data_IF_768793158717
#
_entry.id   IF_768793158717
#
_cell.length_a   1.000
_cell.length_b   1.000
_cell.length_c   1.000
_cell.angle_alpha   90.00
_cell.angle_beta   90.00
_cell.angle_gamma   90.00
#
_symmetry.space_group_name_H-M   'P 1'
#
loop_
_entity.id
_entity.type
_entity.pdbx_description
1 polymer ?
#
# COMPACT_ATOMS: atom_id res chain seq x y z
N UNK A 1 19.18 11.96 -26.87
CA UNK A 1 19.62 12.15 -25.47
C UNK A 1 20.11 11.17 -25.17
N UNK A 2 21.07 10.43 -23.83
CA UNK A 2 21.54 9.31 -23.03
C UNK A 2 20.68 9.50 -22.21
N UNK A 3 19.87 7.87 -22.12
CA UNK A 3 19.29 7.63 -21.03
C UNK A 3 19.70 7.66 -19.91
N UNK A 4 19.09 7.95 -18.78
CA UNK A 4 19.40 8.29 -17.55
C UNK A 4 19.55 6.62 -16.79
N UNK A 5 20.53 6.44 -16.04
CA UNK A 5 20.65 4.72 -15.30
C UNK A 5 19.86 5.24 -14.08
N UNK A 6 18.51 4.29 -14.07
CA UNK A 6 18.26 4.08 -13.01
C UNK A 6 17.97 2.62 -11.54
N UNK A 7 18.77 2.69 -10.75
CA UNK A 7 18.94 2.03 -10.04
C UNK A 7 17.12 1.74 -8.94
N UNK A 8 16.86 0.50 -8.90
CA UNK A 8 15.53 0.85 -8.62
C UNK A 8 16.12 -0.70 -7.27
N UNK A 9 15.92 -0.07 -6.24
CA UNK A 9 16.29 -0.86 -4.93
C UNK A 9 14.99 -1.34 -4.09
N UNK A 10 14.57 -2.73 -4.07
CA UNK A 10 13.31 -2.53 -3.40
C UNK A 10 13.18 -4.06 -3.46
N UNK A 11 11.87 -5.08 -3.21
CA UNK A 11 11.59 -5.86 -3.03
C UNK A 11 10.67 -6.81 -4.17
N UNK A 12 11.06 -6.83 -4.96
CA UNK A 12 10.62 -6.70 -6.66
C UNK A 12 10.23 -8.00 -6.63
N UNK A 13 10.88 -9.18 -5.86
CA UNK A 13 10.53 -10.78 -6.34
C UNK A 13 9.77 -11.48 -5.04
N UNK A 14 9.20 -10.71 -4.29
CA UNK A 14 8.46 -10.58 -2.86
C UNK A 14 6.67 -10.78 -3.08
N UNK A 15 5.98 -11.55 -2.54
CA UNK A 15 4.36 -11.75 -2.45
C UNK A 15 4.54 -10.66 -0.91
N UNK A 16 4.26 -9.42 -1.34
CA UNK A 16 3.66 -8.51 -0.35
C UNK A 16 3.62 -6.84 -0.77
N UNK A 17 3.11 -6.49 0.13
CA UNK A 17 2.28 -4.99 -0.16
C UNK A 17 3.75 -4.33 -0.94
N UNK A 18 4.74 -4.09 -0.45
CA UNK A 18 6.00 -3.77 -0.72
C UNK A 18 6.33 -3.94 -2.23
N UNK A 19 6.57 -5.23 -2.26
CA UNK A 19 6.69 -6.30 -3.35
C UNK A 19 6.10 -5.44 -4.35
N UNK A 20 4.57 -5.39 -4.43
CA UNK A 20 3.83 -4.72 -5.43
C UNK A 20 4.34 -3.31 -5.53
N UNK A 21 4.31 -2.79 -4.56
CA UNK A 21 4.82 -0.93 -4.67
C UNK A 21 5.88 -1.34 -5.48
N UNK A 22 6.68 -1.96 -5.08
CA UNK A 22 8.11 -1.87 -6.12
C UNK A 22 8.29 -2.66 -7.27
N UNK A 23 6.96 -3.32 -8.20
CA UNK A 23 6.71 -4.02 -9.40
C UNK A 23 6.00 -2.66 -9.86
N UNK A 24 5.35 -1.61 -9.07
CA UNK A 24 4.39 -0.74 -9.76
C UNK A 24 5.31 0.11 -10.18
N UNK A 25 6.42 0.87 -9.01
CA UNK A 25 7.74 1.90 -9.52
C UNK A 25 8.48 0.88 -11.08
N UNK A 26 8.57 -0.14 -10.84
CA UNK A 26 9.69 -0.82 -12.19
C UNK A 26 8.54 -1.01 -13.22
N UNK A 27 7.41 -1.21 -13.39
CA UNK A 27 6.88 -1.05 -14.41
C UNK A 27 6.46 0.70 -15.10
N UNK A 28 6.40 1.28 -14.36
CA UNK A 28 6.05 2.62 -13.99
C UNK A 28 7.67 3.13 -14.80
N UNK A 29 8.75 3.00 -14.33
CA UNK A 29 10.05 3.10 -15.03
C UNK A 29 10.35 2.67 -16.88
N UNK A 30 9.30 1.05 -16.46
CA UNK A 30 9.41 0.51 -17.94
C UNK A 30 8.49 1.12 -18.85
N UNK A 31 7.71 1.78 -18.42
CA UNK A 31 6.77 2.73 -19.55
C UNK A 31 7.32 3.81 -20.25
N UNK A 32 8.80 4.08 -19.75
CA UNK A 32 9.53 4.57 -20.29
C UNK A 32 10.76 4.93 -20.08
N UNK A 33 11.10 3.46 -21.06
CA UNK A 33 12.38 2.94 -21.41
C UNK A 33 13.11 3.66 -22.35
N UNK A 34 12.16 4.31 -23.12
CA UNK A 34 13.03 5.72 -23.75
C UNK A 34 14.11 6.63 -23.42
N UNK A 35 13.30 7.19 -22.35
CA UNK A 35 14.47 7.60 -21.51
C UNK A 35 15.12 7.57 -19.71
N UNK A 36 15.04 5.94 -19.62
CA UNK A 36 15.33 4.90 -18.74
C UNK A 36 16.07 3.71 -18.88
N UNK A 37 17.55 3.68 -18.43
CA UNK A 37 18.24 2.54 -18.48
C UNK A 37 18.27 2.28 -17.09
N UNK A 38 17.50 0.71 -16.85
CA UNK A 38 16.79 0.36 -15.35
C UNK A 38 17.84 -1.19 -15.18
N UNK A 39 18.00 -0.73 -13.99
CA UNK A 39 18.78 -1.88 -13.02
C UNK A 39 18.03 -1.57 -11.71
N UNK A 40 18.22 -3.18 -11.24
CA UNK A 40 17.61 -3.37 -9.90
C UNK A 40 18.45 -4.47 -8.91
N UNK A 41 18.41 -3.95 -7.68
CA UNK A 41 18.81 -4.37 -6.79
C UNK A 41 17.42 -5.05 -5.76
N UNK A 42 17.78 -6.62 -5.96
CA UNK A 42 16.33 -6.84 -5.52
C UNK A 42 16.75 -6.91 -3.86
N UNK A 43 15.49 -6.56 -2.84
CA UNK A 43 15.70 -7.29 -1.40
C UNK A 43 14.56 -8.33 -0.67
N UNK A 44 15.10 -8.69 0.24
CA UNK A 44 14.53 -9.46 0.86
C UNK A 44 13.59 -8.39 1.84
N UNK A 45 11.94 -9.40 2.18
CA UNK A 45 10.66 -8.26 2.70
C UNK A 45 10.60 -9.37 3.97
N UNK A 46 10.77 -9.00 5.05
CA UNK A 46 10.49 -9.84 6.16
C UNK A 46 9.98 -11.56 5.88
N UNK A 47 9.32 -12.07 6.37
CA UNK A 47 8.80 -13.20 6.05
C UNK A 47 8.17 -13.62 5.02
N UNK A 48 8.18 -12.66 4.05
CA UNK A 48 7.01 -13.65 2.73
C UNK A 48 6.88 -13.97 1.96
N UNK A 49 6.14 -14.77 1.23
CA UNK A 49 7.14 -15.48 0.21
C UNK A 49 7.52 -14.49 -1.08
N UNK A 50 7.78 -15.70 -1.98
CA UNK A 50 8.62 -15.23 -3.48
C UNK A 50 8.09 -15.72 -4.45
N UNK A 51 7.74 -14.66 -5.64
CA UNK A 51 7.10 -15.01 -6.59
C UNK A 51 7.55 -16.68 -7.30
N UNK A 52 6.80 -17.50 -7.26
CA UNK A 52 6.99 -18.40 -8.11
C UNK A 52 6.84 -18.67 -9.66
N UNK A 53 6.45 -17.49 -9.69
CA UNK A 53 5.84 -18.07 -11.18
C UNK A 53 7.15 -17.48 -12.28
N UNK A 54 7.05 -18.34 -13.55
CA UNK A 54 8.04 -17.66 -14.24
C UNK A 54 7.41 -17.19 -15.58
N UNK A 55 6.93 -15.71 -15.54
CA UNK A 55 5.98 -15.06 -17.00
C UNK A 55 7.27 -14.22 -17.51
N UNK A 56 6.71 -13.48 -18.41
CA UNK A 56 7.73 -12.45 -19.18
C UNK A 56 7.83 -11.22 -18.24
N UNK A 57 7.20 -11.18 -17.27
CA UNK A 57 7.79 -9.66 -16.10
C UNK A 57 8.88 -10.63 -15.45
N UNK A 58 8.99 -11.88 -14.79
CA UNK A 58 9.84 -12.17 -13.79
C UNK A 58 11.29 -12.03 -14.69
N UNK A 59 10.69 -13.24 -15.95
CA UNK A 59 12.52 -13.09 -16.61
C UNK A 59 13.37 -11.59 -17.05
N UNK A 60 11.98 -10.71 -17.00
CA UNK A 60 12.52 -9.35 -17.28
C UNK A 60 13.49 -8.87 -16.37
N UNK A 61 12.63 -9.12 -15.51
CA UNK A 61 13.35 -8.83 -13.73
C UNK A 61 15.06 -9.49 -13.58
N UNK A 62 14.69 -10.55 -13.50
CA UNK A 62 15.95 -11.59 -13.48
C UNK A 62 17.22 -10.89 -14.70
N UNK A 63 17.00 -10.81 -15.97
CA UNK A 63 18.02 -10.21 -16.83
C UNK A 63 18.58 -8.51 -16.33
N UNK A 64 17.64 -8.32 -15.88
CA UNK A 64 17.57 -6.61 -14.98
C UNK A 64 18.53 -6.86 -13.95
N UNK A 65 18.40 -7.49 -12.88
CA UNK A 65 19.29 -8.40 -12.00
C UNK A 65 20.89 -8.37 -12.24
N UNK A 66 20.59 -9.70 -13.45
CA UNK A 66 22.14 -10.00 -14.23
C UNK A 66 23.19 -8.70 -14.57
N UNK A 67 22.20 -8.24 -15.27
CA UNK A 67 22.23 -6.89 -16.20
C UNK A 67 23.07 -5.66 -14.75
N UNK A 68 22.87 -5.85 -13.93
CA UNK A 68 23.07 -4.70 -12.20
C UNK A 68 24.36 -4.97 -11.90
N UNK A 69 24.31 -6.60 -11.72
CA UNK A 69 25.90 -7.29 -11.04
C UNK A 69 27.14 -6.98 -11.76
N UNK A 70 26.69 -7.09 -13.06
CA UNK A 70 27.73 -6.79 -14.62
C UNK A 70 27.92 -5.65 -14.27
N UNK A 71 27.28 -4.68 -14.24
CA UNK A 71 27.72 -3.04 -14.20
C UNK A 71 27.78 -2.66 -12.98
N UNK A 72 28.04 -3.04 -11.97
CA UNK A 72 28.81 -2.46 -10.90
C UNK A 72 29.92 -3.19 -10.28
N UNK A 73 30.19 -4.65 -10.99
CA UNK A 73 31.72 -5.24 -11.27
C UNK A 73 32.39 -4.01 -11.98
N UNK A 74 31.99 -3.20 -13.01
CA UNK A 74 32.68 -2.84 -13.94
C UNK A 74 33.08 -1.68 -13.62
N UNK A 75 32.28 -1.10 -12.05
CA UNK A 75 32.26 0.22 -11.51
C UNK A 75 31.49 1.49 -11.93
N UNK A 76 30.49 1.05 -12.72
CA UNK A 76 29.04 1.63 -12.89
C UNK A 76 28.50 2.23 -12.08
N UNK A 77 27.77 3.54 -12.17
CA UNK A 77 27.23 4.51 -11.42
C UNK A 77 25.97 4.71 -11.59
N UNK A 78 25.06 5.55 -10.93
CA UNK A 78 23.92 5.95 -11.13
C UNK A 78 23.34 7.01 -11.49
N UNK A 79 22.71 7.47 -12.48
CA UNK A 79 22.32 8.73 -12.49
C UNK A 79 21.25 9.40 -10.97
N UNK A 80 20.53 8.22 -11.07
CA UNK A 80 19.04 7.95 -10.35
C UNK A 80 19.09 6.53 -9.17
N UNK A 81 18.64 6.76 -8.21
CA UNK A 81 18.02 5.75 -7.48
C UNK A 81 16.08 5.70 -7.00
N UNK A 82 15.79 4.70 -6.89
CA UNK A 82 14.37 4.75 -6.62
C UNK A 82 14.40 3.39 -5.20
N UNK A 83 14.14 3.80 -4.50
CA UNK A 83 14.19 3.34 -3.10
C UNK A 83 13.40 2.63 -2.45
N UNK A 84 12.65 1.48 -2.53
CA UNK A 84 11.27 1.17 -2.04
C UNK A 84 11.18 0.67 -0.71
N UNK A 85 11.36 1.01 0.00
CA UNK A 85 11.51 0.94 1.33
C UNK A 85 10.90 1.61 2.99
N UNK A 86 11.17 1.09 3.89
CA UNK A 86 10.89 2.29 5.12
C UNK A 86 11.89 2.87 5.16
N UNK A 87 11.93 4.15 5.30
CA UNK A 87 12.71 5.30 5.12
C UNK A 87 13.78 5.11 5.90
N UNK A 88 13.90 4.69 7.04
CA UNK A 88 15.39 4.23 7.74
C UNK A 88 15.96 3.50 7.02
N UNK A 89 15.55 2.80 5.70
CA UNK A 89 16.93 2.39 5.20
C UNK A 89 17.13 2.68 3.81
N UNK A 90 16.35 3.86 3.78
CA UNK A 90 17.23 4.86 2.92
C UNK A 90 18.59 5.49 2.68
N UNK A 91 19.31 5.47 1.38
CA UNK A 91 20.76 5.98 1.58
C UNK A 91 21.04 6.61 0.28
N UNK A 92 22.37 7.64 0.68
CA UNK A 92 22.60 8.16 -0.53
C UNK A 92 23.19 7.01 -1.90
N UNK A 93 22.57 6.82 -2.63
CA UNK A 93 23.27 5.67 -3.93
C UNK A 93 23.42 6.30 -5.19
N UNK A 94 22.97 7.29 -5.50
CA UNK A 94 22.97 7.92 -6.63
C UNK A 94 23.27 9.76 -6.25
N UNK A 95 23.31 9.95 -7.58
CA UNK A 95 23.05 11.78 -8.13
C UNK A 95 21.75 12.29 -7.68
N UNK A 96 21.15 11.61 -8.12
CA UNK A 96 19.25 11.62 -7.45
C UNK A 96 19.08 10.41 -6.75
N UNK A 97 18.37 10.79 -5.68
CA UNK A 97 18.08 9.60 -4.75
C UNK A 97 16.39 9.60 -4.14
N UNK A 98 16.16 8.99 -4.77
CA UNK A 98 13.97 9.24 -4.42
C UNK A 98 13.76 8.12 -3.45
N UNK A 99 13.47 8.31 -2.39
CA UNK A 99 12.53 7.69 -1.45
C UNK A 99 11.16 6.67 -1.73
N UNK A 100 10.60 5.77 -2.09
CA UNK A 100 9.19 5.55 -2.61
C UNK A 100 8.67 4.48 -1.01
N UNK A 101 7.91 5.41 -0.30
CA UNK A 101 7.24 4.03 0.52
C UNK A 101 5.55 4.26 1.46
N UNK A 102 5.09 3.26 1.66
CA UNK A 102 3.90 3.09 1.52
C UNK A 102 3.54 3.93 2.90
N UNK A 103 4.63 4.58 3.58
CA UNK A 103 4.05 5.22 4.54
C UNK A 103 3.77 5.18 5.68
N UNK A 104 3.25 5.01 6.82
CA UNK A 104 2.62 4.50 8.21
C UNK A 104 1.21 4.72 8.04
N UNK A 105 0.61 3.76 8.74
CA UNK A 105 -0.80 3.84 9.29
C UNK A 105 -1.56 4.43 10.55
N UNK A 106 -0.46 5.21 10.91
CA UNK A 106 -1.15 5.92 12.34
C UNK A 106 -0.57 7.37 11.75
N UNK A 107 -0.96 8.38 13.04
CA UNK A 107 -1.11 9.59 12.68
C UNK A 107 0.17 10.43 12.88
N UNK A 108 1.40 9.66 13.01
CA UNK A 108 2.42 10.69 12.73
C UNK A 108 4.16 9.70 12.76
N UNK A 109 4.92 9.86 11.98
CA UNK A 109 6.04 8.99 11.58
C UNK A 109 7.43 9.34 12.60
N UNK A 110 7.91 8.13 12.65
CA UNK A 110 8.86 8.49 13.34
C UNK A 110 10.34 9.75 12.85
N UNK A 111 11.00 9.91 14.34
CA UNK A 111 11.74 11.24 13.90
C UNK A 111 12.83 10.36 12.59
N UNK A 112 13.41 9.55 12.69
CA UNK A 112 14.43 8.95 11.81
C UNK A 112 13.81 8.96 10.45
N UNK A 113 12.39 8.66 10.34
CA UNK A 113 12.06 8.79 9.10
C UNK A 113 12.32 10.09 8.05
N UNK A 114 11.54 10.77 9.11
CA UNK A 114 12.05 12.53 8.51
C UNK A 114 12.76 12.90 8.52
N UNK A 115 13.98 12.38 9.46
CA UNK A 115 15.71 12.20 8.99
C UNK A 115 16.29 11.92 7.46
N UNK A 116 15.48 10.95 7.57
CA UNK A 116 15.84 10.29 6.08
C UNK A 116 15.38 10.75 4.90
N UNK A 117 13.81 10.80 4.99
CA UNK A 117 12.96 11.64 4.01
C UNK A 117 14.14 13.31 3.56
N UNK A 118 14.13 14.25 4.33
CA UNK A 118 15.29 14.79 4.16
C UNK A 118 16.32 14.58 3.32
N UNK A 119 16.98 13.56 3.51
CA UNK A 119 18.35 13.39 3.00
C UNK A 119 17.84 12.49 1.04
N UNK A 120 16.46 12.33 0.79
CA UNK A 120 16.73 12.31 -0.48
C UNK A 120 16.39 13.32 -1.08
N UNK A 121 16.39 13.51 -2.18
CA UNK A 121 15.72 14.31 -3.12
C UNK A 121 14.25 14.81 -3.38
N UNK A 122 13.78 13.38 -3.74
CA UNK A 122 12.35 13.85 -3.65
C UNK A 122 11.59 12.57 -2.90
N UNK A 123 10.41 12.53 -2.52
CA UNK A 123 9.95 11.30 -1.35
C UNK A 123 8.48 11.25 -2.44
N UNK A 124 8.08 10.28 -2.76
CA UNK A 124 6.96 9.56 -3.21
C UNK A 124 6.04 9.01 -2.47
N UNK A 125 4.75 8.72 -1.88
CA UNK A 125 4.26 7.87 -1.30
C UNK A 125 2.83 7.32 -1.62
N UNK A 126 2.41 6.28 -1.50
CA UNK A 126 1.00 5.39 -2.08
C UNK A 126 -0.09 6.48 -1.77
N UNK A 127 -0.06 7.43 -0.81
CA UNK A 127 -2.07 7.92 -0.76
C UNK A 127 -1.53 8.89 0.02
N UNK A 128 -2.65 10.26 -0.10
CA UNK A 128 -2.54 11.35 0.77
C UNK A 128 -1.91 11.45 1.93
N UNK A 129 -3.07 10.38 2.55
CA UNK A 129 -2.96 9.75 4.04
C UNK A 129 -1.42 9.65 4.61
N UNK A 130 -0.55 9.37 4.29
CA UNK A 130 0.47 8.99 3.92
C UNK A 130 1.59 10.12 4.22
N UNK A 131 1.16 10.71 2.70
CA UNK A 131 1.93 12.38 2.67
C UNK A 131 1.13 13.39 3.68
N UNK A 132 0.03 13.61 4.23
CA UNK A 132 -0.35 14.03 4.93
C UNK A 132 0.09 14.17 6.39
N UNK A 133 0.67 12.65 7.05
CA UNK A 133 1.14 12.18 8.39
C UNK A 133 2.89 13.10 8.05
N UNK A 134 3.60 12.34 7.02
CA UNK A 134 4.61 13.02 7.11
C UNK A 134 4.81 14.92 7.20
N UNK A 135 4.21 15.50 6.67
CA UNK A 135 3.99 16.96 6.43
C UNK A 135 3.16 17.59 7.84
N UNK A 136 2.56 16.75 8.54
CA UNK A 136 1.89 16.93 10.06
C UNK A 136 2.61 16.65 11.20
N UNK A 137 3.85 15.90 11.10
CA UNK A 137 4.74 15.24 12.09
C UNK A 137 5.61 16.35 12.05
N UNK A 138 5.83 17.03 13.62
CA UNK A 138 6.87 18.25 14.24
C UNK A 138 6.91 17.39 15.41
N UNK A 139 8.68 17.36 15.22
CA UNK A 139 9.27 17.00 16.74
C UNK A 139 10.10 18.31 17.15
N UNK A 140 9.74 19.12 18.63
CA UNK A 140 10.51 19.63 19.28
C UNK A 140 12.06 19.60 19.53
N UNK A 141 13.03 19.91 19.23
CA UNK A 141 14.24 19.37 20.09
C UNK A 141 15.40 20.44 19.53
N UNK A 142 16.26 20.56 20.10
CA UNK A 142 17.94 21.73 20.01
C UNK A 142 18.70 21.46 19.26
N UNK A 143 19.25 22.54 18.75
CA UNK A 143 20.81 22.06 18.14
C UNK A 143 21.60 22.74 19.12
N UNK A 144 22.36 21.68 19.43
CA UNK A 144 23.17 22.07 20.52
C UNK A 144 25.13 22.25 19.93
N UNK A 145 25.18 23.75 19.87
CA UNK A 145 26.67 24.25 19.65
C UNK A 145 27.58 24.35 20.67
N UNK A 146 28.74 23.76 20.43
CA UNK A 146 29.67 23.26 21.65
C UNK A 146 30.60 24.65 21.03
N UNK A 147 30.62 25.70 21.84
CA UNK A 147 32.14 26.14 21.64
C UNK A 147 33.44 25.17 21.54
N UNK A 148 33.81 25.40 20.60
CA UNK A 148 35.55 24.65 20.47
C UNK A 148 36.73 24.85 21.83
N UNK A 149 36.03 26.43 21.95
CA UNK A 149 37.64 27.04 23.04
C UNK A 149 36.58 26.45 24.22
N UNK A 150 35.84 27.08 24.42
CA UNK A 150 35.62 27.27 26.18
C UNK A 150 34.61 25.55 26.16
N UNK A 151 33.53 25.03 25.82
CA UNK A 151 33.52 24.07 25.80
C UNK A 151 32.22 24.31 26.69
N UNK A 152 31.50 25.37 26.24
CA UNK A 152 29.93 25.53 26.39
C UNK A 152 29.47 25.24 25.51
N UNK A 153 27.99 24.49 25.79
CA UNK A 153 26.96 24.08 25.05
C UNK A 153 26.19 25.09 25.16
N UNK A 154 26.01 25.49 23.73
CA UNK A 154 24.68 26.56 23.60
C UNK A 154 23.01 25.66 23.07
N UNK A 155 22.58 25.98 23.21
CA UNK A 155 21.15 25.30 23.02
C UNK A 155 20.01 25.99 22.16
N UNK A 156 20.02 25.76 20.89
CA UNK A 156 19.38 26.86 20.19
C UNK A 156 18.31 25.68 19.76
N UNK A 157 16.80 26.18 20.23
CA UNK A 157 15.47 25.48 19.77
C UNK A 157 15.24 25.35 18.36
N UNK A 158 15.19 24.00 17.74
CA UNK A 158 14.82 24.15 16.83
C UNK A 158 13.15 22.83 16.41
N UNK A 159 13.34 22.57 15.22
CA UNK A 159 11.92 21.70 14.73
C UNK A 159 12.49 20.82 13.84
N UNK A 160 12.20 19.56 13.86
CA UNK A 160 12.41 18.35 13.16
C UNK A 160 11.18 18.28 12.31
N UNK A 161 10.86 18.60 11.03
CA UNK A 161 9.77 18.55 9.94
C UNK A 161 10.54 17.94 8.76
N UNK A 162 9.36 17.78 8.07
CA UNK A 162 9.80 17.18 6.72
C UNK A 162 9.86 18.55 5.86
N UNK A 163 11.11 18.32 5.29
CA UNK A 163 11.38 19.88 4.08
C UNK A 163 11.67 19.64 2.54
N UNK A 164 11.56 18.10 2.76
CA UNK A 164 11.94 17.37 1.52
C UNK A 164 10.11 17.52 0.49
N UNK A 165 9.93 17.69 -0.91
CA UNK A 165 9.27 17.69 -2.07
C UNK A 165 8.79 16.26 -1.96
N UNK A 166 7.76 16.39 -1.22
CA UNK A 166 6.42 15.16 -1.13
C UNK A 166 5.75 14.61 -2.46
N UNK A 167 5.71 13.90 -3.11
CA UNK A 167 4.02 12.87 -4.17
C UNK A 167 3.71 12.03 -3.69
N UNK A 168 2.33 12.00 -3.60
CA UNK A 168 1.27 10.67 -3.53
C UNK A 168 0.97 10.37 -4.72
N UNK A 169 1.13 9.27 -4.84
CA UNK A 169 1.29 8.54 -6.18
C UNK A 169 0.29 6.98 -5.77
N UNK A 170 -0.91 6.98 -6.35
CA UNK A 170 -1.85 6.10 -5.79
C UNK A 170 -1.40 4.49 -7.10
N UNK A 171 -1.90 3.49 -6.40
CA UNK A 171 -1.71 2.00 -7.29
C UNK A 171 -2.82 2.59 -8.61
N UNK A 172 -2.52 1.77 -9.59
CA UNK A 172 -3.09 1.68 -11.01
C UNK A 172 -4.13 0.11 -10.96
N UNK A 173 -5.33 0.58 -11.56
CA UNK A 173 -6.20 -0.90 -11.93
C UNK A 173 -5.31 -1.84 -12.15
N UNK A 174 -5.59 -3.44 -12.40
CA UNK A 174 -5.17 -4.13 -13.12
C UNK A 174 -6.44 -4.48 -13.91
N UNK A 175 -5.92 -5.05 -14.86
CA UNK A 175 -6.91 -5.56 -16.41
C UNK A 175 -6.44 -6.69 -16.39
N UNK A 176 -7.64 -7.72 -15.89
CA UNK A 176 -7.16 -9.51 -16.61
C UNK A 176 -8.23 -9.69 -17.43
N UNK A 177 -7.68 -10.25 -18.74
CA UNK A 177 -8.37 -10.68 -19.68
C UNK A 177 -8.24 -12.20 -19.70
N UNK A 178 -9.32 -13.18 -19.99
CA UNK A 178 -9.45 -14.29 -19.35
C UNK A 178 -9.65 -14.55 -18.11
N UNK A 179 -10.10 -13.93 -17.06
CA UNK A 179 -9.95 -15.19 -16.24
C UNK A 179 -11.18 -16.08 -15.78
N UNK A 180 -10.25 -17.24 -15.11
CA UNK A 180 -11.28 -18.86 -15.21
C UNK A 180 -11.83 -17.91 -13.73
N UNK A 181 -13.39 -19.09 -13.83
CA UNK A 181 -13.96 -18.65 -12.68
C UNK A 181 -13.51 -19.58 -11.63
N UNK A 182 -13.11 -18.52 -10.40
CA UNK A 182 -12.94 -19.65 -9.03
C UNK A 182 -14.21 -20.17 -8.18
N UNK A 183 -14.08 -21.94 -8.62
CA UNK A 183 -14.75 -22.57 -7.83
C UNK A 183 -14.61 -22.26 -6.37
N UNK A 184 -16.10 -21.99 -5.69
CA UNK A 184 -15.87 -21.91 -3.80
C UNK A 184 -17.49 -22.22 -3.46
N UNK A 185 -16.92 -23.41 -2.60
CA UNK A 185 -18.45 -24.57 -1.82
C UNK A 185 -18.71 -23.72 -0.85
N UNK A 186 -19.91 -22.35 -1.32
CA UNK A 186 -19.93 -21.91 0.04
C UNK A 186 -21.74 -22.10 0.04
N UNK A 187 -22.19 -22.18 1.35
CA UNK A 187 -23.33 -23.23 1.38
C UNK A 187 -24.03 -21.64 1.65
N UNK A 188 -23.70 -20.45 1.55
CA UNK A 188 -24.46 -19.02 1.47
C UNK A 188 -24.61 -19.10 0.52
N UNK A 189 -25.71 -17.91 0.04
CA UNK A 189 -25.74 -16.83 -1.42
C UNK A 189 -25.37 -15.53 -1.39
N UNK A 190 -24.80 -15.18 -0.01
CA UNK A 190 -24.60 -13.71 0.70
C UNK A 190 -23.08 -13.90 1.41
N UNK A 191 -22.02 -13.07 0.59
CA UNK A 191 -20.72 -13.62 1.32
C UNK A 191 -20.02 -12.07 1.85
N UNK A 192 -19.28 -12.00 2.48
CA UNK A 192 -18.56 -10.83 2.44
C UNK A 192 -16.67 -11.34 2.20
N UNK A 193 -16.02 -10.97 1.54
CA UNK A 193 -14.96 -11.56 1.39
C UNK A 193 -13.76 -10.47 2.38
N UNK A 194 -12.85 -11.03 3.17
CA UNK A 194 -12.13 -10.43 4.27
C UNK A 194 -10.54 -11.07 3.92
N UNK A 195 -9.93 -9.66 2.95
CA UNK A 195 -8.72 -10.14 2.75
C UNK A 195 -7.73 -9.84 3.80
N UNK A 196 -7.23 -9.89 4.73
CA UNK A 196 -6.07 -9.45 5.40
C UNK A 196 -5.34 -11.03 6.49
N UNK A 197 -4.06 -10.53 6.56
CA UNK A 197 -3.01 -11.13 7.80
C UNK A 197 -3.51 -11.32 9.39
N UNK A 198 -3.27 -12.21 9.94
CA UNK A 198 -3.53 -12.55 11.37
C UNK A 198 -2.31 -11.47 11.94
N UNK A 199 -3.21 -10.00 12.10
CA UNK A 199 -1.95 -9.09 12.67
C UNK A 199 -2.83 -7.83 13.72
N UNK A 200 -2.15 -7.19 14.61
CA UNK A 200 -3.39 -6.10 15.21
C UNK A 200 -3.96 -5.36 14.58
N UNK A 201 -3.24 -4.41 14.04
CA UNK A 201 -3.39 -3.66 13.01
C UNK A 201 -4.63 -3.94 12.19
N UNK A 202 -4.56 -5.24 11.41
CA UNK A 202 -5.81 -5.92 10.46
C UNK A 202 -7.42 -6.20 11.72
N UNK A 203 -7.37 -6.18 12.62
CA UNK A 203 -8.18 -6.14 13.38
C UNK A 203 -9.27 -7.53 12.86
N UNK A 204 -8.66 -8.31 12.72
CA UNK A 204 -9.33 -9.54 12.28
C UNK A 204 -10.62 -10.27 12.99
N UNK A 205 -9.97 -10.17 14.56
CA UNK A 205 -10.66 -10.75 15.14
C UNK A 205 -12.01 -10.57 15.48
N UNK A 206 -12.02 -8.86 15.87
CA UNK A 206 -12.87 -8.29 16.07
C UNK A 206 -13.89 -7.91 14.76
N UNK A 207 -13.45 -8.62 13.38
CA UNK A 207 -14.40 -8.48 12.51
C UNK A 207 -14.85 -9.62 12.31
N UNK A 208 -14.66 -10.66 12.44
CA UNK A 208 -15.03 -11.99 12.48
C UNK A 208 -15.86 -12.11 13.76
N UNK A 209 -15.72 -11.55 15.34
CA UNK A 209 -16.86 -11.34 16.07
C UNK A 209 -17.86 -10.61 15.76
N UNK A 210 -17.87 -9.30 15.12
CA UNK A 210 -18.42 -8.29 14.89
C UNK A 210 -19.50 -8.92 13.58
N UNK A 211 -19.24 -9.62 12.64
CA UNK A 211 -19.60 -9.97 11.78
C UNK A 211 -20.76 -11.49 12.42
N UNK A 212 -20.23 -11.77 13.42
CA UNK A 212 -20.84 -13.14 13.89
C UNK A 212 -22.46 -12.60 15.02
N UNK A 213 -21.85 -11.77 15.38
CA UNK A 213 -23.13 -11.01 16.64
C UNK A 213 -24.01 -10.28 15.82
N UNK A 214 -23.87 -9.53 14.38
CA UNK A 214 -24.54 -9.06 13.95
C UNK A 214 -25.38 -10.33 12.94
N UNK A 215 -25.00 -11.33 12.36
CA UNK A 215 -25.55 -12.38 11.85
C UNK A 215 -25.67 -13.66 12.08
N UNK A 216 -25.43 -13.43 13.67
CA UNK A 216 -26.01 -14.79 14.53
C UNK A 216 -26.79 -16.08 14.34
N UNK A 217 -28.21 -15.07 13.77
CA UNK A 217 -29.41 -16.23 13.34
C UNK A 217 -29.40 -15.92 11.50
N UNK A 218 -28.97 -15.69 11.12
CA UNK A 218 -28.87 -15.63 9.33
C UNK A 218 -28.09 -16.40 8.38
N UNK A 219 -29.06 -17.66 8.34
CA UNK A 219 -28.35 -18.86 7.92
C UNK A 219 -27.96 -18.40 6.17
N UNK A 220 -28.01 -17.48 5.70
CA UNK A 220 -27.84 -16.87 4.45
C UNK A 220 -26.80 -16.33 4.09
N UNK A 221 -26.26 -15.65 5.68
CA UNK A 221 -25.20 -15.22 5.30
C UNK A 221 -23.67 -15.75 6.05
N UNK A 222 -22.65 -15.06 5.01
CA UNK A 222 -21.43 -15.58 5.25
C UNK A 222 -20.42 -15.02 5.24
N UNK A 223 -18.64 -15.00 5.76
CA UNK A 223 -17.95 -14.37 5.63
C UNK A 223 -16.79 -15.27 5.42
N UNK A 224 -16.46 -15.01 3.67
CA UNK A 224 -14.90 -15.58 3.50
C UNK A 224 -13.51 -14.61 3.91
N UNK A 225 -12.76 -15.78 4.74
CA UNK A 225 -11.66 -15.04 5.86
C UNK A 225 -10.67 -15.62 5.01
N UNK A 226 -9.98 -15.13 3.47
CA UNK A 226 -8.64 -14.80 2.98
C UNK A 226 -8.11 -14.51 4.02
N UNK A 227 -6.95 -15.69 4.53
CA UNK A 227 -5.89 -14.99 5.95
C UNK A 227 -4.45 -15.56 5.89
N UNK A 228 -3.41 -15.64 6.48
CA UNK A 228 -2.26 -16.24 6.91
C UNK A 228 -2.13 -15.46 7.86
N UNK A 229 -0.94 -16.41 8.57
CA UNK A 229 -0.14 -16.02 10.12
C UNK A 229 1.02 -15.13 9.23
N UNK A 230 1.55 -16.04 8.79
CA UNK A 230 3.23 -15.42 8.25
C UNK A 230 3.48 -15.95 6.87
N UNK A 231 2.83 -17.34 6.36
CA UNK A 231 3.30 -17.94 5.13
C UNK A 231 2.15 -19.09 4.83
N UNK A 232 2.14 -18.88 3.73
CA UNK A 232 1.19 -20.11 3.23
C UNK A 232 1.35 -21.41 3.29
N UNK A 233 1.78 -22.06 4.14
CA UNK A 233 1.73 -23.48 4.27
C UNK A 233 1.26 -23.98 5.48
N UNK A 234 1.03 -25.27 5.54
CA UNK A 234 0.20 -25.96 6.13
C UNK A 234 0.18 -25.90 7.81
N UNK A 235 1.49 -25.63 8.34
CA UNK A 235 1.53 -25.24 9.62
C UNK A 235 0.95 -24.00 10.09
N UNK A 236 1.07 -22.94 8.94
CA UNK A 236 0.12 -21.74 9.10
C UNK A 236 -1.12 -21.73 8.85
N UNK A 237 -1.58 -22.80 8.18
CA UNK A 237 -3.16 -23.23 8.03
C UNK A 237 -3.97 -23.72 9.17
N UNK A 238 -2.73 -24.58 9.82
CA UNK A 238 -3.29 -25.23 11.03
C UNK A 238 -3.17 -24.07 12.33
N UNK A 239 -2.42 -23.18 12.03
CA UNK A 239 -2.44 -22.20 13.46
C UNK A 239 -3.55 -21.03 12.79
N UNK A 240 -4.17 -20.71 11.98
CA UNK A 240 -5.24 -19.79 11.11
C UNK A 240 -6.19 -20.63 11.14
N UNK A 241 -6.54 -22.10 11.10
CA UNK A 241 -7.48 -22.55 11.60
C UNK A 241 -7.94 -22.85 13.06
N UNK A 242 -7.12 -23.15 13.84
CA UNK A 242 -6.89 -23.29 15.48
C UNK A 242 -7.23 -21.59 15.89
N UNK A 243 -7.22 -20.30 15.50
CA UNK A 243 -7.27 -19.28 15.60
C UNK A 243 -8.90 -19.06 15.14
N UNK A 244 -9.35 -19.33 14.32
CA UNK A 244 -10.84 -19.13 14.10
C UNK A 244 -11.78 -19.86 15.11
N UNK A 245 -11.20 -21.16 14.77
CA UNK A 245 -11.91 -22.23 15.77
C UNK A 245 -11.92 -21.79 17.38
N UNK A 246 -11.09 -21.02 17.81
CA UNK A 246 -11.03 -20.57 19.23
C UNK A 246 -12.16 -19.61 19.08
N UNK A 247 -11.76 -18.17 17.88
CA UNK A 247 -13.40 -17.10 17.89
C UNK A 247 -14.46 -17.69 17.59
N UNK A 248 -14.52 -18.73 16.64
CA UNK A 248 -16.17 -19.43 16.27
C UNK A 248 -16.71 -20.10 17.70
N UNK A 249 -15.86 -20.48 18.58
CA UNK A 249 -16.16 -21.21 19.86
C UNK A 249 -17.16 -20.34 20.99
N UNK A 250 -16.87 -18.98 20.50
CA UNK A 250 -17.69 -18.22 21.61
C UNK A 250 -19.07 -18.07 21.11
N UNK A 251 -19.23 -18.73 20.07
CA UNK A 251 -20.82 -18.72 19.54
C UNK A 251 -21.43 -19.76 18.93
N UNK A 252 -21.69 -20.37 20.00
CA UNK A 252 -22.24 -22.09 19.78
C UNK A 252 -23.26 -22.37 18.76
N UNK A 253 -24.30 -21.25 18.87
CA UNK A 253 -25.30 -21.89 18.45
C UNK A 253 -25.58 -21.07 17.42
N UNK A 254 -24.61 -20.26 16.66
CA UNK A 254 -24.40 -19.20 15.36
C UNK A 254 -25.17 -19.56 14.21
N UNK A 255 -26.15 -19.46 13.13
CA UNK A 255 -26.47 -20.33 11.92
C UNK A 255 -25.46 -19.39 10.79
N UNK A 256 -25.11 -17.89 10.46
CA UNK A 256 -24.45 -17.63 9.71
C UNK A 256 -22.77 -18.58 9.78
N UNK A 257 -21.98 -18.44 8.66
CA UNK A 257 -21.00 -19.69 8.28
C UNK A 257 -20.18 -18.46 7.99
N UNK A 258 -18.48 -18.82 8.64
CA UNK A 258 -17.28 -18.75 8.76
C UNK A 258 -16.83 -19.81 7.81
N UNK A 259 -16.16 -18.81 6.71
CA UNK A 259 -15.11 -19.90 5.39
C UNK A 259 -13.71 -19.61 5.92
N UNK A 260 -12.68 -20.45 5.97
CA UNK A 260 -10.94 -20.10 5.85
C UNK A 260 -10.91 -20.85 4.33
N UNK A 261 -10.35 -19.36 3.64
CA UNK A 261 -9.34 -19.38 2.59
C UNK A 261 -7.77 -19.27 2.86
N UNK A 262 -7.47 -19.99 2.84
CA UNK A 262 -5.64 -20.34 2.84
C UNK A 262 -5.07 -20.79 1.51
N UNK A 263 -3.44 -20.18 1.90
CA UNK A 263 -2.57 -20.92 0.44
C UNK A 263 -2.29 -19.28 -0.32
N UNK A 264 -1.54 -19.40 -1.52
CA UNK A 264 -1.29 -18.93 -2.17
C UNK A 264 -1.89 -19.03 -3.62
N UNK A 265 -2.54 -17.71 -3.98
CA UNK A 265 -3.12 -17.10 -5.16
C UNK A 265 -2.29 -15.97 -6.03
N UNK A 266 -2.67 -16.70 -7.26
CA UNK A 266 -2.18 -15.54 -8.35
C UNK A 266 -3.16 -14.29 -8.00
N UNK A 267 -2.31 -13.28 -8.68
CA UNK A 267 -3.32 -12.32 -8.90
C UNK A 267 -4.83 -12.01 -9.90
N UNK A 268 -4.40 -13.51 -10.65
CA UNK A 268 -6.00 -13.44 -11.70
C UNK A 268 -6.63 -14.40 -10.53
N UNK A 269 -6.31 -15.08 -9.94
CA UNK A 269 -7.62 -15.90 -8.78
C UNK A 269 -8.07 -15.12 -8.07
N UNK A 270 -7.04 -13.81 -7.45
CA UNK A 270 -7.23 -12.86 -6.35
C UNK A 270 -8.55 -11.85 -6.91
N UNK A 271 -8.37 -11.87 -8.41
CA UNK A 271 -9.32 -11.45 -8.69
C UNK A 271 -10.90 -11.83 -9.09
N UNK A 272 -10.53 -13.05 -9.45
CA UNK A 272 -11.71 -13.71 -9.86
C UNK A 272 -12.24 -14.15 -8.20
N UNK A 273 -11.93 -14.02 -7.42
CA UNK A 273 -12.65 -13.93 -5.91
C UNK A 273 -13.70 -13.11 -5.43
N UNK A 274 -12.64 -12.01 -6.53
CA UNK A 274 -13.83 -10.68 -6.03
C UNK A 274 -14.98 -10.57 -6.87
N UNK A 275 -15.11 -10.77 -8.28
CA UNK A 275 -15.69 -10.88 -9.27
C UNK A 275 -16.79 -12.23 -9.15
N UNK A 276 -16.60 -13.19 -8.10
CA UNK A 276 -17.05 -14.44 -7.90
C UNK A 276 -18.59 -13.32 -7.36
N UNK A 277 -19.92 -14.27 -8.30
CA UNK A 277 -21.09 -14.15 -8.14
C UNK A 277 -21.36 -14.24 -6.67
N UNK A 278 -20.86 -15.27 -5.85
CA UNK A 278 -21.38 -15.18 -4.35
C UNK A 278 -20.67 -14.79 -3.33
N UNK A 279 -19.89 -13.75 -3.90
CA UNK A 279 -18.93 -12.31 -2.75
C UNK A 279 -20.24 -11.16 -3.21
N UNK A 280 -20.75 -11.02 -2.22
CA UNK A 280 -21.42 -9.83 -2.12
C UNK A 280 -20.84 -8.35 -1.63
N UNK A 281 -20.04 -8.50 -1.20
CA UNK A 281 -19.33 -7.18 -0.39
C UNK A 281 -17.88 -7.86 -0.25
N UNK A 282 -16.78 -6.81 -0.10
CA UNK A 282 -15.59 -6.89 1.02
C UNK A 282 -15.77 -6.47 2.54
N UNK A 283 -15.13 -7.34 3.18
CA UNK A 283 -15.15 -6.08 4.31
C UNK A 283 -13.66 -6.20 5.21
N UNK A 284 -13.20 -5.19 5.76
CA UNK A 284 -12.29 -4.68 5.98
C UNK A 284 -12.42 -3.66 7.28
N UNK A 285 -12.55 -4.07 8.60
CA UNK A 285 -12.62 -3.31 9.63
C UNK A 285 -11.04 -3.35 10.50
N UNK A 286 -9.66 -2.63 9.37
CA UNK A 286 -8.90 -2.41 10.28
C UNK A 286 -8.18 -1.28 10.84
N UNK A 287 -7.35 -1.16 11.32
CA UNK A 287 -7.19 0.30 12.06
C UNK A 287 -6.34 1.56 11.16
N UNK A 288 -5.90 0.52 9.55
CA UNK A 288 -5.58 1.66 9.00
C UNK A 288 -4.71 1.56 7.69
N UNK A 289 -4.58 1.81 6.78
CA UNK A 289 -3.47 1.48 5.46
C UNK A 289 -2.77 2.19 5.30
N UNK A 290 -1.79 2.26 4.63
CA UNK A 290 -0.96 3.26 3.66
C UNK A 290 -1.75 3.23 2.57
N UNK A 291 -2.60 2.25 2.04
CA UNK A 291 -3.37 2.30 0.41
C UNK A 291 -4.58 1.76 0.85
N UNK A 292 -4.27 0.31 0.90
CA UNK A 292 -5.36 -0.83 1.38
C UNK A 292 -5.67 -1.97 -0.24
N UNK A 293 -4.81 -2.25 -0.76
CA UNK A 293 -4.57 -3.11 -1.82
C UNK A 293 -6.13 -3.82 -2.09
N UNK A 294 -6.06 -4.75 -0.98
CA UNK A 294 -7.34 -5.25 -1.42
C UNK A 294 -8.65 -4.76 -1.40
N UNK A 295 -8.80 -3.72 -0.51
CA UNK A 295 -10.42 -3.44 -0.48
C UNK A 295 -10.13 -2.45 -2.24
N UNK A 296 -8.97 -1.76 -2.63
CA UNK A 296 -9.02 -1.15 -4.16
C UNK A 296 -9.20 -2.90 -5.19
N UNK A 297 -8.60 -3.50 -4.93
CA UNK A 297 -9.15 -4.41 -5.90
C UNK A 297 -10.54 -5.20 -5.77
N UNK A 298 -10.80 -4.88 -4.87
CA UNK A 298 -12.64 -4.75 -4.86
C UNK A 298 -13.47 -3.92 -5.08
N UNK A 299 -13.17 -2.67 -4.72
CA UNK A 299 -13.70 -1.80 -5.31
C UNK A 299 -13.80 -1.47 -6.74
N UNK A 300 -12.63 -1.81 -7.31
CA UNK A 300 -12.61 -1.42 -8.98
C UNK A 300 -13.05 -2.24 -9.77
N UNK A 301 -13.70 -3.74 -9.00
CA UNK A 301 -14.47 -5.05 -9.81
C UNK A 301 -15.72 -4.64 -9.73
N UNK A 302 -16.19 -3.52 -8.90
CA UNK A 302 -17.56 -3.76 -8.28
C UNK A 302 -18.12 -4.08 -7.67
N UNK A 303 -17.48 -4.78 -6.33
CA UNK A 303 -17.95 -5.33 -5.69
C UNK A 303 -17.92 -3.78 -4.15
N UNK A 304 -19.22 -3.82 -3.45
CA UNK A 304 -19.40 -3.15 -2.38
C UNK A 304 -18.24 -3.11 -1.61
N UNK A 305 -17.83 -1.94 -0.57
CA UNK A 305 -16.71 -2.27 0.05
C UNK A 305 -17.79 -1.80 1.46
N UNK A 306 -17.47 -2.45 2.55
CA UNK A 306 -17.48 -2.00 4.22
C UNK A 306 -16.21 -1.78 4.89
N UNK A 307 -15.63 -0.63 5.53
CA UNK A 307 -14.43 -0.97 6.07
C UNK A 307 -14.77 0.77 6.71
N UNK A 308 -13.06 0.33 7.86
CA UNK A 308 -13.13 2.17 8.65
C UNK A 308 -13.16 3.08 7.94
N UNK A 309 -13.28 4.15 8.09
CA UNK A 309 -13.64 5.76 7.21
C UNK A 309 -12.36 6.42 7.31
N UNK A 310 -11.37 5.58 7.46
CA UNK A 310 -10.12 6.49 7.81
C UNK A 310 -8.83 5.53 7.21
N UNK A 311 -7.82 6.61 6.93
CA UNK A 311 -6.48 6.56 6.29
C UNK A 311 -6.36 6.24 4.61
N UNK A 312 -5.40 5.37 3.82
CA UNK A 312 -4.88 5.31 2.71
C UNK A 312 -6.29 5.36 1.82
N UNK A 313 -6.87 4.15 2.45
CA UNK A 313 -8.13 3.53 1.20
C UNK A 313 -9.17 4.69 1.53
N UNK A 314 -9.37 5.85 1.66
CA UNK A 314 -9.71 6.91 1.71
C UNK A 314 -9.40 7.79 -0.06
N UNK A 315 -8.54 7.84 -0.27
CA UNK A 315 -7.81 8.06 -1.82
C UNK A 315 -9.43 7.75 -3.05
N UNK A 316 -9.51 5.88 -3.18
CA UNK A 316 -10.32 5.57 -3.78
C UNK A 316 -11.37 5.12 -3.63
N UNK A 317 -11.75 5.35 -1.98
CA UNK A 317 -13.29 5.27 -1.75
C UNK A 317 -14.08 6.15 -1.56
N UNK A 318 -13.39 7.32 -1.57
CA UNK A 318 -14.47 8.99 -1.80
C UNK A 318 -13.87 9.15 -3.24
N UNK A 319 -14.81 10.19 -3.89
CA UNK A 319 -14.62 11.11 -4.87
C UNK A 319 -13.48 11.99 -4.43
N UNK A 320 -13.86 12.62 -5.99
CA UNK A 320 -12.38 13.68 -5.67
C UNK A 320 -13.60 15.11 -4.87
N UNK A 321 -14.24 15.24 -4.67
CA UNK A 321 -15.44 15.55 -3.52
C UNK A 321 -15.08 15.51 -2.27
N UNK A 322 -14.85 14.64 -1.97
CA UNK A 322 -14.68 13.97 -0.48
C UNK A 322 -16.31 12.90 -0.42
N UNK A 323 -16.91 12.60 -1.30
CA UNK A 323 -18.45 11.69 -1.14
C UNK A 323 -18.18 10.17 -1.02
N UNK A 324 -18.23 9.53 -0.09
CA UNK A 324 -18.22 7.86 0.64
C UNK A 324 -18.81 7.40 -1.04
N UNK A 325 -18.19 6.49 -0.97
CA UNK A 325 -18.45 5.51 -2.05
C UNK A 325 -18.42 4.37 -1.79
N UNK A 326 -18.89 4.19 -0.52
CA UNK A 326 -18.86 2.59 0.53
C UNK A 326 -19.65 3.22 1.89
N UNK A 327 -19.77 1.86 2.45
CA UNK A 327 -20.27 1.53 3.61
C UNK A 327 -19.31 2.14 4.74
N UNK A 328 -18.96 3.23 4.81
CA UNK A 328 -18.36 4.01 5.69
C UNK A 328 -18.45 3.59 7.14
N UNK A 329 -17.74 2.98 8.15
CA UNK A 329 -17.62 2.72 9.41
C UNK A 329 -17.04 3.76 10.05
N UNK A 330 -17.82 4.01 11.17
CA UNK A 330 -16.92 5.18 12.07
C UNK A 330 -16.27 4.55 13.35
N UNK A 331 -15.61 5.39 13.12
CA UNK A 331 -14.09 5.31 14.65
C UNK A 331 -13.94 6.33 15.24
N UNK A 332 -13.16 5.93 16.11
CA UNK A 332 -12.17 6.86 17.27
C UNK A 332 -10.84 6.37 16.94
N UNK A 333 -10.14 7.27 17.21
CA UNK A 333 -8.90 7.87 17.52
C UNK A 333 -8.34 7.43 18.23
N UNK A 334 -7.64 6.41 18.74
CA UNK A 334 -6.88 6.29 20.51
C UNK A 334 -5.41 5.59 19.99
N UNK A 335 -4.58 5.89 21.20
CA UNK A 335 -3.22 4.99 20.95
C UNK A 335 -3.12 4.08 20.38
N UNK A 336 -1.82 3.40 19.40
CA UNK A 336 -1.48 1.88 18.96
C UNK A 336 -1.78 1.23 20.05
N UNK A 337 -2.24 0.13 20.29
CA UNK A 337 -2.32 -1.04 21.11
C UNK A 337 -0.28 -2.04 21.09
N UNK A 338 -0.30 -1.92 22.50
CA UNK A 338 1.63 -2.52 22.65
C UNK A 338 1.82 -3.41 22.18
N UNK A 339 1.32 -4.37 21.75
CA UNK A 339 1.66 -5.27 20.61
C UNK A 339 1.54 -4.93 18.98
N UNK A 340 1.42 -3.54 19.07
CA UNK A 340 2.10 -3.29 17.42
C UNK A 340 2.89 -2.21 17.66
N UNK A 341 3.08 -2.40 18.27
CA UNK A 341 4.41 -0.84 18.82
C UNK A 341 5.40 -1.73 18.50
N UNK A 342 6.15 -0.92 17.47
CA UNK A 342 7.77 -1.16 16.71
C UNK A 342 8.15 -0.54 16.93
N UNK A 343 9.68 0.30 17.73
CA UNK A 343 10.51 1.03 17.93
C UNK A 343 10.94 1.37 16.00
N UNK A 344 10.86 2.71 16.38
CA UNK A 344 11.42 3.50 14.72
C UNK A 344 10.34 3.06 13.87
N UNK A 345 9.36 2.40 14.31
CA UNK A 345 8.44 2.87 12.97
C UNK A 345 7.26 2.51 13.44
N UNK A 346 6.61 2.17 14.33
CA UNK A 346 5.03 2.56 14.80
C UNK A 346 5.45 3.09 16.40
N UNK A 347 4.79 3.66 16.62
CA UNK A 347 5.06 4.96 17.71
C UNK A 347 4.47 4.55 18.84
N UNK A 348 5.04 4.25 20.33
CA UNK A 348 3.61 4.06 20.92
C UNK A 348 2.45 5.19 21.46
N UNK A 349 2.91 6.50 21.16
CA UNK A 349 2.43 7.34 21.54
C UNK A 349 1.45 8.01 19.70
N UNK A 350 1.82 7.50 18.74
CA UNK A 350 0.93 7.39 17.78
C UNK A 350 -0.76 7.16 18.36
N UNK A 351 -1.11 7.32 16.79
CA UNK A 351 -2.69 6.74 16.86
C UNK A 351 -3.29 6.06 15.84
N UNK A 352 -3.90 5.41 15.74
CA UNK A 352 -4.55 4.95 14.42
C UNK A 352 -6.06 4.79 14.85
N UNK A 353 -6.68 4.32 13.84
CA UNK A 353 -8.80 4.35 13.98
C UNK A 353 -8.81 3.00 14.79
N UNK A 354 -10.19 3.10 15.90
CA UNK A 354 -11.04 1.71 16.71
C UNK A 354 -12.19 2.10 15.71
N UNK A 355 -12.48 1.17 14.95
CA UNK A 355 -13.97 0.55 14.29
C UNK A 355 -14.88 0.93 15.69
N UNK A 356 -15.86 1.78 15.68
CA UNK A 356 -16.58 1.53 16.49
C UNK A 356 -17.56 0.08 16.05
N UNK A 357 -17.89 -0.57 17.08
CA UNK A 357 -18.97 -2.06 17.13
C UNK A 357 -19.96 -1.72 15.93
N UNK A 358 -21.09 -0.81 16.50
CA UNK A 358 -22.20 -0.52 16.51
C UNK A 358 -22.37 0.12 14.85
N UNK A 359 -21.59 0.56 14.24
CA UNK A 359 -21.54 1.32 13.32
C UNK A 359 -20.96 -0.13 11.81
N UNK A 360 -19.90 -0.71 13.06
CA UNK A 360 -19.49 -1.83 11.65
C UNK A 360 -20.87 -2.93 11.66
N UNK A 361 -21.60 -3.59 12.93
CA UNK A 361 -22.69 -4.01 12.15
C UNK A 361 -23.38 -3.58 11.60
N UNK A 362 -24.01 -2.21 11.46
CA UNK A 362 -25.19 -1.52 11.00
C UNK A 362 -24.74 -1.22 9.61
N UNK A 363 -23.24 -1.21 9.14
CA UNK A 363 -23.09 -0.95 7.95
C UNK A 363 -22.63 -2.30 6.93
N UNK A 364 -22.59 -3.11 7.62
CA UNK A 364 -22.18 -5.12 7.52
C UNK A 364 -24.17 -5.04 7.02
N UNK A 365 -25.42 -5.01 7.55
CA UNK A 365 -26.46 -5.08 7.68
C UNK A 365 -27.20 -4.23 6.77
N UNK A 366 -26.57 -3.12 6.34
CA UNK A 366 -27.37 -1.78 5.30
C UNK A 366 -26.57 -2.90 3.64
N UNK A 367 -25.18 -3.01 3.96
CA UNK A 367 -24.65 -3.94 2.59
C UNK A 367 -25.46 -4.93 2.18
N UNK A 368 -25.89 -5.76 3.13
CA UNK A 368 -26.79 -7.08 2.81
C UNK A 368 -27.92 -6.77 2.27
N UNK A 369 -28.83 -5.88 2.94
CA UNK A 369 -29.91 -5.77 2.50
C UNK A 369 -30.22 -4.53 1.47
N UNK A 370 -29.21 -4.27 1.08
CA UNK A 370 -29.10 -3.14 -0.47
C UNK A 370 -28.73 -4.21 -1.60
N UNK A 371 -27.87 -5.21 -0.70
CA UNK A 371 -27.68 -6.52 -2.10
C UNK A 371 -28.80 -7.13 -2.16
N UNK A 372 -29.91 -7.59 -0.94
CA UNK A 372 -31.10 -8.16 -1.48
C UNK A 372 -32.17 -7.48 -1.85
N UNK A 373 -31.90 -6.05 -1.80
CA UNK A 373 -33.10 -4.88 -3.06
C UNK A 373 -32.31 -4.68 -3.98
N UNK A 374 -31.25 -5.11 -4.55
CA UNK A 374 -30.85 -4.86 -6.05
C UNK A 374 -30.00 -3.36 -5.73
N UNK A 375 -29.58 -2.43 -4.76
CA UNK A 375 -29.24 -1.07 -4.83
C UNK A 375 -27.55 -1.40 -5.07
N UNK A 376 -26.96 -2.35 -5.34
CA UNK A 376 -25.52 -2.54 -4.97
C UNK A 376 -25.38 -2.39 -6.49
N UNK A 377 -26.11 -2.30 -7.43
CA UNK A 377 -25.90 -2.01 -8.68
C UNK A 377 -25.15 -0.90 -9.54
N UNK A 378 -25.24 0.40 -8.74
CA UNK A 378 -24.63 1.27 -8.53
C UNK A 378 -22.68 1.38 -8.70
N UNK A 379 -22.18 0.60 -7.55
CA UNK A 379 -21.10 -0.16 -7.55
C UNK A 379 -20.42 -0.38 -9.25
N UNK A 380 -21.01 -1.14 -9.91
CA UNK A 380 -20.43 -1.13 -11.10
C UNK A 380 -20.11 0.38 -12.05
N UNK A 381 -20.54 1.39 -11.94
CA UNK A 381 -20.73 2.74 -12.46
C UNK A 381 -19.14 3.24 -11.50
N UNK A 382 -18.98 3.09 -10.22
CA UNK A 382 -18.27 3.38 -9.42
C UNK A 382 -16.89 2.63 -9.74
N UNK A 383 -16.75 1.49 -10.01
CA UNK A 383 -15.69 0.65 -10.58
C UNK A 383 -15.44 1.41 -11.96
N UNK A 384 -16.15 1.80 -13.11
CA UNK A 384 -15.75 2.07 -14.35
C UNK A 384 -15.19 3.91 -13.81
N UNK A 385 -15.63 4.62 -13.09
CA UNK A 385 -14.71 5.64 -12.36
C UNK A 385 -13.57 5.84 -11.96
N UNK A 386 -12.94 4.44 -11.00
CA UNK A 386 -12.18 4.21 -10.72
C UNK A 386 -10.58 3.49 -11.66
N UNK A 387 -11.55 2.57 -12.58
CA UNK A 387 -10.47 2.22 -13.91
C UNK A 387 -10.37 3.61 -14.31
N UNK A 388 -10.80 4.35 -14.89
CA UNK A 388 -10.83 5.44 -15.77
C UNK A 388 -9.44 6.20 -14.75
N UNK A 389 -9.86 6.09 -13.70
CA UNK A 389 -8.72 7.84 -12.55
C UNK A 389 -7.69 6.72 -12.50
N UNK A 390 -7.50 5.69 -12.30
CA UNK A 390 -6.27 4.70 -11.59
C UNK A 390 -6.09 3.82 -12.64
N UNK A 391 -6.09 4.14 -14.00
CA UNK A 391 -5.45 3.75 -15.04
C UNK A 391 -3.80 3.59 -14.66
N UNK A 392 -3.74 2.60 -15.50
CA UNK A 392 -1.76 2.24 -15.39
C UNK A 392 -1.35 3.46 -16.25
N UNK A 393 -2.05 3.59 -17.51
CA UNK A 393 -1.21 5.41 -18.07
C UNK A 393 -1.27 6.34 -17.34
N UNK A 394 -1.98 6.40 -16.66
CA UNK A 394 -2.08 7.27 -15.84
C UNK A 394 -1.46 7.28 -14.81
N UNK A 395 -1.35 6.20 -13.78
CA UNK A 395 -0.50 6.22 -12.42
C UNK A 395 0.64 6.25 -12.79
N UNK A 396 1.38 5.34 -14.24
CA UNK A 396 2.93 5.13 -14.32
C UNK A 396 2.82 6.39 -14.85
N UNK A 397 2.77 7.55 -15.71
CA UNK A 397 2.69 8.61 -15.65
C UNK A 397 2.76 9.46 -14.40
N UNK A 398 2.03 9.99 -13.93
CA UNK A 398 2.14 10.19 -12.62
C UNK A 398 3.37 10.16 -11.53
N UNK A 399 3.99 8.60 -11.44
CA UNK A 399 5.08 8.35 -11.01
C UNK A 399 6.42 8.91 -11.39
N UNK A 400 6.12 8.87 -12.51
CA UNK A 400 7.21 9.08 -13.58
C UNK A 400 7.51 10.63 -13.30
N UNK A 401 6.54 11.67 -13.51
CA UNK A 401 6.54 13.37 -13.16
C UNK A 401 6.61 13.46 -11.88
N UNK A 402 6.65 12.55 -10.81
CA UNK A 402 6.74 12.42 -9.31
C UNK A 402 8.39 12.79 -9.12
N UNK A 403 9.02 11.93 -10.23
CA UNK A 403 10.45 11.98 -10.17
C UNK A 403 10.93 13.06 -10.69
N UNK A 404 10.35 14.04 -11.50
CA UNK A 404 11.02 15.62 -11.69
C UNK A 404 12.62 15.16 -12.19
N UNK A 405 12.29 13.90 -13.28
CA UNK A 405 13.32 13.59 -14.07
C UNK A 405 13.90 14.31 -14.93
N UNK A 406 13.91 15.90 -15.14
CA UNK A 406 14.07 16.89 -16.25
C UNK A 406 14.79 16.21 -17.51
N UNK A 407 14.06 16.59 -18.93
CA UNK A 407 14.38 16.41 -19.52
C UNK A 407 16.24 17.04 -19.83
N UNK A 408 17.11 16.72 -19.55
CA UNK A 408 18.02 16.71 -19.27
C UNK A 408 18.37 18.00 -19.92
N UNK A 409 19.07 19.21 -19.27
CA UNK A 409 19.09 20.05 -19.37
C UNK A 409 19.97 19.89 -20.83
N UNK A 410 19.42 20.74 -21.75
CA UNK A 410 19.89 20.57 -23.45
C UNK A 410 21.25 21.77 -23.44
N UNK A 411 22.15 21.17 -23.39
CA UNK A 411 23.09 22.39 -23.20
C UNK A 411 23.42 22.92 -24.57
N UNK A 412 23.26 22.35 -25.56
CA UNK A 412 22.80 22.72 -27.15
C UNK A 412 21.64 23.70 -27.03
N UNK A 413 20.44 23.73 -26.40
CA UNK A 413 19.36 24.32 -26.49
C UNK A 413 19.93 25.63 -25.63
N UNK A 414 20.57 25.17 -24.48
CA UNK A 414 20.91 26.10 -23.71
C UNK A 414 22.40 27.10 -24.57
N UNK A 415 23.19 26.75 -24.77
CA UNK A 415 24.27 27.52 -26.02
C UNK A 415 24.03 28.54 -27.14
N UNK A 416 22.64 27.95 -27.50
CA UNK A 416 21.54 28.19 -28.19
C UNK A 416 21.39 29.88 -28.00
N UNK A 417 20.65 29.56 -26.61
CA UNK A 417 20.18 30.92 -25.74
C UNK A 417 21.28 31.99 -25.42
N UNK A 418 22.31 31.23 -25.40
CA UNK A 418 23.65 32.48 -25.39
C UNK A 418 24.09 33.31 -26.11
N UNK A 419 23.22 34.07 -26.59
CA UNK A 419 23.31 35.12 -27.28
C UNK A 419 24.68 36.24 -26.97
N UNK A 420 26.03 35.19 -27.96
CA UNK A 420 27.00 36.70 -27.46
C UNK A 420 26.74 37.79 -28.59
N UNK A 421 26.62 38.98 -27.90
CA UNK A 421 26.53 39.62 -28.63
C UNK A 421 28.39 40.29 -28.55
N UNK A 422 28.59 39.96 -30.18
CA UNK A 422 29.97 40.78 -30.56
C UNK A 422 30.02 41.84 -30.06
N UNK A 423 31.06 42.36 -29.43
CA UNK A 423 31.33 43.88 -29.27
C UNK A 423 31.88 44.51 -30.32
N UNK A 424 31.76 44.90 -31.36
CA UNK A 424 32.43 45.69 -32.09
C UNK A 424 33.72 46.54 -31.84
#
# INVERSE_FOLDING_TARGET
MRKKTVLLRGPVLTRSGYGEQARFALRSLRSREDLFDIYIHPLQWGQTGWLSETNSERLWIDQKIEKTISYIQNGGTFDISVQVTIPNEWENMALTNIGYTAGIETTKVAPDWIQKANEMTKVILVSNHSKNVFENTKYDGYIENVNPTTQEVERTPTQLETTVEMHAVNYPVKIYEDLEPLEMDLATPYNFACVAQFGPRKNLVNTIKWFIEEFHDDADVGLVVKTNVAKNCLVDREACEGRLRGIISEFPDKKCKVYLMHGDMTDKEMHALYVNEKITAALSLTHGEGFGLPLFEAAYTGVPVVATAWSGQLDFLCDEEGKENFYAVSFDLNPVSEEAVWDGVILKDSMWAFPRPQSAKSKMRECIDDAKSGKTEKYCQIASQLMERFSEEKMYKQFVDAMDVEDGFDVESWLDDLQIEEVE
#
